data_IF_817079584226
#
_entry.id   IF_817079584226
#
_cell.length_a   1.000
_cell.length_b   1.000
_cell.length_c   1.000
_cell.angle_alpha   90.00
_cell.angle_beta   90.00
_cell.angle_gamma   90.00
#
_symmetry.space_group_name_H-M   'P 1'
#
loop_
_entity.id
_entity.type
_entity.pdbx_description
1 polymer ?
#
# COMPACT_ATOMS: atom_id res chain seq x y z
N UNK A 1 -18.92 -11.75 1.95
CA UNK A 1 -17.25 -11.61 2.26
C UNK A 1 -16.92 -11.55 0.27
N UNK A 2 -16.68 -10.85 -0.18
CA UNK A 2 -16.30 -10.68 -1.77
C UNK A 2 -15.30 -9.74 -2.07
N UNK A 3 -13.91 -10.11 -2.15
CA UNK A 3 -13.00 -9.54 -2.85
C UNK A 3 -13.74 -9.41 -4.30
N UNK A 4 -13.64 -7.96 -4.38
CA UNK A 4 -14.33 -7.43 -5.90
C UNK A 4 -12.80 -6.94 -6.46
N UNK A 5 -12.63 -7.61 -7.05
CA UNK A 5 -11.30 -7.36 -8.19
C UNK A 5 -11.64 -6.38 -9.21
N UNK A 6 -11.70 -4.88 -8.62
CA UNK A 6 -11.83 -3.54 -9.71
C UNK A 6 -11.17 -3.69 -10.85
N UNK A 7 -10.99 -4.59 -12.00
CA UNK A 7 -10.21 -4.18 -13.09
C UNK A 7 -10.38 -2.50 -13.15
N UNK A 8 -9.05 -2.14 -12.83
CA UNK A 8 -9.26 -0.51 -13.32
C UNK A 8 -9.04 -0.76 -15.30
N UNK A 9 -10.10 0.67 -15.48
CA UNK A 9 -10.15 1.13 -17.31
C UNK A 9 -8.70 1.54 -17.52
N UNK A 10 -7.70 1.53 -16.75
CA UNK A 10 -6.26 2.20 -17.51
C UNK A 10 -5.07 1.22 -17.52
N UNK A 11 -4.58 1.65 -18.64
CA UNK A 11 -2.86 1.04 -19.08
C UNK A 11 -2.60 -0.08 -18.19
N UNK A 12 -2.34 -1.67 -19.11
CA UNK A 12 -2.04 -2.72 -18.62
C UNK A 12 -0.50 -1.97 -18.14
N UNK A 13 -0.32 -2.13 -16.47
CA UNK A 13 0.76 -2.07 -16.01
C UNK A 13 1.99 -3.60 -16.36
N UNK A 14 3.00 -3.48 -16.91
CA UNK A 14 3.63 -4.19 -16.76
C UNK A 14 4.11 -5.36 -15.51
N UNK A 15 3.47 -6.05 -15.05
CA UNK A 15 4.23 -6.91 -13.79
C UNK A 15 4.80 -8.40 -14.46
N UNK A 16 5.65 -8.33 -13.09
CA UNK A 16 6.22 -9.94 -12.88
C UNK A 16 5.62 -10.18 -11.51
N UNK A 17 5.36 -11.64 -11.27
CA UNK A 17 5.02 -12.57 -10.31
C UNK A 17 6.29 -13.71 -9.81
N UNK A 18 7.28 -13.63 -8.75
CA UNK A 18 8.38 -14.96 -9.30
C UNK A 18 8.90 -15.19 -7.24
N UNK A 19 9.01 -16.17 -7.31
CA UNK A 19 9.49 -16.55 -6.17
C UNK A 19 11.16 -16.51 -5.61
N UNK A 20 11.28 -15.63 -4.48
CA UNK A 20 12.59 -15.44 -4.09
C UNK A 20 12.78 -15.68 -2.52
N UNK A 21 13.03 -17.22 -2.67
CA UNK A 21 13.43 -17.57 -1.24
C UNK A 21 12.04 -18.22 -0.72
N UNK A 22 11.59 -17.75 0.74
CA UNK A 22 10.57 -17.92 1.13
C UNK A 22 9.27 -17.13 0.65
N UNK A 23 9.66 -16.18 -0.22
CA UNK A 23 8.48 -15.05 -0.70
C UNK A 23 8.25 -15.18 -1.85
N UNK A 24 6.72 -14.58 -1.98
CA UNK A 24 6.35 -14.23 -3.61
C UNK A 24 6.35 -12.97 -3.38
N UNK A 25 6.98 -12.18 -4.55
CA UNK A 25 7.36 -11.08 -4.75
C UNK A 25 6.33 -10.97 -6.32
N UNK A 26 5.59 -9.63 -6.29
CA UNK A 26 4.84 -9.09 -7.57
C UNK A 26 5.62 -7.57 -7.51
N UNK A 27 6.64 -7.73 -9.02
CA UNK A 27 7.03 -6.61 -8.78
C UNK A 27 5.90 -5.60 -9.94
N UNK A 28 5.79 -4.20 -10.05
CA UNK A 28 4.95 -3.31 -11.18
C UNK A 28 6.01 -2.56 -11.57
N UNK A 29 5.96 -2.77 -12.65
CA UNK A 29 7.42 -2.14 -13.04
C UNK A 29 7.49 -0.56 -13.33
N UNK A 30 8.27 0.13 -12.91
CA UNK A 30 8.45 1.40 -12.07
C UNK A 30 7.77 1.83 -11.45
N UNK A 31 6.70 0.95 -10.62
CA UNK A 31 5.41 1.71 -9.33
C UNK A 31 5.99 0.84 -7.96
N UNK A 32 6.06 -0.17 -8.02
CA UNK A 32 6.27 -1.01 -6.56
C UNK A 32 6.62 -2.23 -6.85
N UNK A 33 6.90 -2.95 -5.30
CA UNK A 33 7.44 -4.39 -5.54
C UNK A 33 6.57 -4.76 -4.04
N UNK A 34 5.36 -5.70 -4.08
CA UNK A 34 4.41 -6.47 -3.68
C UNK A 34 5.39 -7.45 -2.59
N UNK A 35 5.82 -7.77 -1.83
CA UNK A 35 6.83 -8.85 -1.67
C UNK A 35 6.22 -9.71 0.31
N UNK A 36 5.52 -10.69 0.18
CA UNK A 36 4.39 -11.84 0.64
C UNK A 36 5.20 -12.97 1.21
N UNK A 37 5.21 -13.69 2.73
CA UNK A 37 5.82 -14.28 2.89
C UNK A 37 4.53 -15.44 2.73
N UNK A 38 3.85 -15.69 1.63
CA UNK A 38 2.53 -16.75 1.72
C UNK A 38 1.59 -17.20 2.64
N UNK A 39 2.03 -15.82 4.57
CA UNK A 39 1.55 -16.20 5.45
C UNK A 39 0.59 -15.12 5.92
N UNK A 40 1.55 -14.03 6.72
CA UNK A 40 0.52 -12.84 6.89
C UNK A 40 1.18 -12.06 6.99
N UNK A 41 2.80 -11.83 6.81
CA UNK A 41 3.69 -10.73 6.24
C UNK A 41 4.06 -10.12 5.03
N UNK A 42 3.47 -8.85 5.17
CA UNK A 42 3.64 -8.44 3.40
C UNK A 42 3.91 -6.69 4.02
N UNK A 43 4.98 -6.50 2.72
CA UNK A 43 5.82 -5.39 2.47
C UNK A 43 5.64 -4.68 1.30
N UNK A 44 5.24 -3.55 1.40
CA UNK A 44 5.21 -2.87 -0.30
C UNK A 44 6.42 -1.92 0.13
N UNK A 45 7.70 -2.00 -1.16
CA UNK A 45 8.31 -0.88 -1.81
C UNK A 45 8.02 -0.13 -2.60
N UNK A 46 7.90 1.25 -2.39
CA UNK A 46 7.09 2.18 -3.56
C UNK A 46 8.33 2.71 -4.21
N UNK A 47 8.06 3.40 -5.71
CA UNK A 47 9.06 4.02 -5.97
C UNK A 47 8.72 5.28 -5.87
N UNK A 48 9.86 6.24 -5.61
CA UNK A 48 10.04 7.60 -4.96
C UNK A 48 8.73 8.26 -5.55
N UNK A 49 8.58 8.16 -7.03
CA UNK A 49 7.43 8.71 -7.85
C UNK A 49 6.04 8.84 -7.22
N UNK A 50 5.87 8.04 -5.88
CA UNK A 50 4.36 8.05 -5.42
C UNK A 50 4.45 8.83 -4.12
N UNK A 51 5.78 9.36 -4.00
CA UNK A 51 6.17 10.27 -2.61
C UNK A 51 4.96 11.14 -2.50
N UNK A 52 3.89 11.45 -1.32
CA UNK A 52 3.14 12.12 -1.19
C UNK A 52 1.87 12.06 -1.77
N UNK A 53 1.91 10.69 -2.97
CA UNK A 53 0.42 10.37 -3.42
C UNK A 53 -0.48 8.78 -3.29
N UNK A 54 -0.03 8.60 -2.23
CA UNK A 54 -0.61 7.58 -1.75
C UNK A 54 -1.53 8.19 -0.45
N UNK A 55 -2.13 6.64 0.18
CA UNK A 55 -2.88 7.21 1.50
C UNK A 55 -3.42 6.04 1.70
N UNK A 56 -3.76 5.49 3.26
CA UNK A 56 -4.39 4.72 3.96
C UNK A 56 -3.10 4.26 5.17
N UNK A 57 -3.34 2.77 5.90
CA UNK A 57 -3.21 2.44 6.68
C UNK A 57 -1.50 2.45 6.58
N UNK A 58 -0.66 2.07 6.04
CA UNK A 58 0.95 2.66 5.25
C UNK A 58 1.40 3.96 5.55
N UNK A 59 0.26 4.98 6.08
CA UNK A 59 0.34 6.71 5.95
C UNK A 59 0.24 7.37 4.40
N UNK A 60 0.89 8.01 4.16
CA UNK A 60 0.90 9.23 3.05
C UNK A 60 2.09 9.18 2.39
N UNK A 61 3.30 8.55 2.58
CA UNK A 61 4.69 8.28 2.28
C UNK A 61 5.31 10.04 1.76
N UNK A 62 4.88 10.80 2.39
CA UNK A 62 5.49 12.25 2.20
C UNK A 62 6.57 12.82 3.24
N UNK A 63 7.41 11.74 3.99
CA UNK A 63 8.71 11.92 4.80
C UNK A 63 7.77 12.46 6.38
N UNK A 64 6.98 12.89 6.93
CA UNK A 64 6.75 13.49 8.19
C UNK A 64 5.45 12.78 8.50
N UNK A 65 6.50 11.36 9.94
CA UNK A 65 5.74 10.44 10.48
C UNK A 65 4.75 11.07 11.80
N UNK A 66 4.62 12.68 11.49
CA UNK A 66 3.45 12.99 12.16
C UNK A 66 2.19 13.17 11.55
N UNK A 67 2.08 13.01 10.70
CA UNK A 67 0.65 13.08 9.69
C UNK A 67 0.63 11.72 9.35
N UNK A 68 1.13 10.71 9.39
CA UNK A 68 0.58 9.82 8.77
C UNK A 68 -0.69 9.10 9.48
N UNK A 69 -1.13 9.19 10.37
CA UNK A 69 -2.30 8.99 10.80
C UNK A 69 -3.51 9.84 10.31
N UNK A 70 -3.51 10.00 9.11
CA UNK A 70 -4.25 10.63 8.65
C UNK A 70 -5.66 9.76 7.93
N UNK A 71 -6.77 10.17 8.68
CA UNK A 71 -8.24 9.57 7.89
C UNK A 71 -8.51 9.77 6.93
N UNK A 72 -9.45 9.12 6.05
CA UNK A 72 -9.90 9.04 4.38
C UNK A 72 -10.32 10.37 4.52
N UNK A 73 -10.95 11.70 5.14
CA UNK A 73 -11.30 12.28 4.84
C UNK A 73 -10.26 13.74 6.01
N UNK A 74 -8.80 13.09 5.69
CA UNK A 74 -7.83 14.22 5.73
C UNK A 74 -7.68 14.76 7.03
N UNK A 75 -8.48 13.76 8.01
CA UNK A 75 -8.07 14.82 9.58
C UNK A 75 -7.24 13.94 9.80
N UNK A 76 -6.09 14.55 10.79
CA UNK A 76 -4.86 14.03 11.66
C UNK A 76 -5.50 13.34 12.78
N UNK A 77 -5.27 12.24 12.88
CA UNK A 77 -5.50 11.87 14.82
C UNK A 77 -4.26 11.37 15.37
N UNK A 78 -4.50 10.83 16.87
CA UNK A 78 -3.22 11.04 17.54
C UNK A 78 -3.58 9.06 17.88
N UNK A 79 -4.85 9.15 17.80
CA UNK A 79 -5.58 7.30 18.24
C UNK A 79 -5.34 6.65 17.24
N UNK A 80 -3.90 5.20 17.21
CA UNK A 80 -4.42 4.64 16.54
C UNK A 80 -5.65 3.65 16.30
N UNK A 81 -6.66 3.61 17.13
CA UNK A 81 -7.32 2.48 16.88
C UNK A 81 -8.58 3.74 16.23
N UNK A 82 -8.42 4.49 16.68
CA UNK A 82 -9.86 5.48 15.89
C UNK A 82 -8.95 5.48 14.10
N UNK A 83 -7.51 5.72 14.01
CA UNK A 83 -7.05 5.93 13.07
C UNK A 83 -7.21 4.56 11.31
N UNK A 84 -6.95 3.54 12.42
CA UNK A 84 -7.33 2.38 11.86
C UNK A 84 -8.43 1.96 11.55
N UNK A 85 -9.40 1.99 11.92
CA UNK A 85 -11.17 2.23 11.67
C UNK A 85 -11.29 2.79 10.85
N UNK A 86 -10.93 4.11 10.59
CA UNK A 86 -11.19 5.18 9.25
C UNK A 86 -11.08 4.34 8.13
N UNK A 87 -9.96 3.35 7.99
CA UNK A 87 -9.73 2.63 6.80
C UNK A 87 -10.67 1.07 6.26
N UNK A 88 -11.68 0.94 7.46
CA UNK A 88 -12.34 -0.41 7.04
C UNK A 88 -13.17 -0.28 5.91
#
# INVERSE_FOLDING_TARGET
>A
DGVKVVEGNGTDYQYQIYSAGIYIVTEVKGLLNLIWDNKTSLMLQLHPKLKGKVCGLCGNFDGNANNDFMKHNGEVVTDPKEFGNSWK
#
